data_IF_869193782122
#
_entry.id   IF_869193782122
#
_cell.length_a   1.000
_cell.length_b   1.000
_cell.length_c   1.000
_cell.angle_alpha   90.00
_cell.angle_beta   90.00
_cell.angle_gamma   90.00
#
_symmetry.space_group_name_H-M   'P 1'
#
loop_
_entity.id
_entity.type
_entity.pdbx_description
1 polymer ?
#
# COMPACT_ATOMS: atom_id res chain seq x y z
N UNK A 1 -6.63 -0.28 -14.49
CA UNK A 1 -5.49 -0.19 -13.26
C UNK A 1 -5.04 0.72 -13.28
N UNK A 2 -5.34 1.74 -12.54
CA UNK A 2 -4.32 3.03 -12.48
C UNK A 2 -3.44 3.08 -11.33
N UNK A 3 -1.66 2.74 -11.61
CA UNK A 3 -0.98 2.64 -11.42
C UNK A 3 -0.68 4.13 -10.79
N UNK A 4 -0.65 4.73 -9.49
CA UNK A 4 -0.71 5.92 -9.08
C UNK A 4 1.15 5.82 -8.91
N UNK A 5 1.84 7.00 -9.69
CA UNK A 5 3.12 6.89 -9.54
C UNK A 5 4.00 7.05 -7.90
N UNK A 6 2.90 7.34 -7.44
CA UNK A 6 3.23 8.32 -5.92
C UNK A 6 3.38 6.77 -4.88
N UNK A 7 3.04 5.64 -5.64
CA UNK A 7 3.64 4.62 -4.57
C UNK A 7 5.30 4.26 -4.38
N UNK A 8 5.99 4.55 -5.20
CA UNK A 8 7.40 4.22 -5.46
C UNK A 8 8.46 5.03 -5.52
N UNK A 9 8.95 5.27 -4.79
CA UNK A 9 10.67 5.31 -4.19
C UNK A 9 11.08 4.88 -2.90
N UNK A 10 11.55 3.65 -2.66
CA UNK A 10 12.11 3.25 -2.04
C UNK A 10 12.39 3.41 -0.64
N UNK A 11 12.13 4.16 0.32
CA UNK A 11 12.74 4.13 1.90
C UNK A 11 12.08 2.83 2.23
N UNK A 12 12.83 1.63 2.22
CA UNK A 12 12.49 0.38 3.26
C UNK A 12 12.26 1.09 4.55
N UNK A 13 10.69 1.67 5.02
CA UNK A 13 10.76 1.90 6.28
C UNK A 13 10.62 0.75 7.42
N UNK A 14 10.98 0.99 8.57
CA UNK A 14 10.79 -0.09 9.57
C UNK A 14 9.88 -0.96 8.84
N UNK A 15 8.81 -0.28 9.38
CA UNK A 15 6.89 -0.87 9.24
C UNK A 15 7.18 -1.97 7.81
N UNK A 16 7.78 -1.16 6.77
CA UNK A 16 7.87 -2.29 5.87
C UNK A 16 8.50 -3.40 5.89
N UNK A 17 9.46 -3.41 6.43
CA UNK A 17 10.62 -4.68 6.98
C UNK A 17 9.65 -5.60 8.11
N UNK A 18 8.92 -4.36 8.96
CA UNK A 18 8.18 -5.29 9.90
C UNK A 18 7.16 -6.27 9.39
N UNK A 19 5.95 -5.61 8.45
CA UNK A 19 4.90 -6.27 7.72
C UNK A 19 5.27 -7.53 6.94
N UNK A 20 6.63 -7.21 6.13
CA UNK A 20 7.39 -8.14 5.11
C UNK A 20 7.45 -9.27 6.22
N UNK A 21 8.25 -9.31 7.47
CA UNK A 21 8.35 -10.82 8.52
C UNK A 21 6.71 -11.20 8.70
N UNK A 22 5.89 -10.28 8.64
CA UNK A 22 4.51 -10.73 8.58
C UNK A 22 3.80 -11.93 7.51
N UNK A 23 3.89 -11.35 6.33
CA UNK A 23 3.60 -11.94 5.12
C UNK A 23 4.52 -12.25 4.48
N UNK A 24 5.15 -13.44 5.23
CA UNK A 24 6.56 -14.00 4.50
C UNK A 24 6.13 -15.16 3.11
N UNK A 25 6.71 -14.73 2.39
CA UNK A 25 6.10 -15.96 0.97
C UNK A 25 5.88 -17.20 1.24
N UNK A 26 6.92 -17.54 2.01
CA UNK A 26 6.67 -19.04 2.56
C UNK A 26 5.88 -19.34 3.75
N UNK A 27 4.70 -18.14 4.39
CA UNK A 27 4.09 -18.90 5.27
C UNK A 27 2.68 -18.77 4.77
N UNK A 28 1.64 -19.25 5.55
CA UNK A 28 0.58 -19.82 5.13
C UNK A 28 -0.39 -19.02 3.95
N UNK A 29 -1.05 -19.77 3.30
CA UNK A 29 -1.66 -18.59 2.20
C UNK A 29 -3.14 -18.13 2.56
N UNK A 30 -3.69 -16.46 2.10
CA UNK A 30 -4.75 -16.55 2.44
C UNK A 30 -5.77 -17.00 1.36
N UNK A 31 -6.91 -17.41 1.88
CA UNK A 31 -7.84 -18.13 1.01
C UNK A 31 -8.31 -17.28 -0.07
N UNK A 32 -8.78 -18.17 -1.47
CA UNK A 32 -8.91 -17.44 -2.69
C UNK A 32 -9.90 -16.23 -2.59
N UNK A 33 -11.21 -16.24 -1.49
CA UNK A 33 -11.81 -15.35 -0.78
C UNK A 33 -11.46 -14.01 -0.19
N UNK A 34 -10.47 -14.16 0.62
CA UNK A 34 -9.72 -13.19 1.11
C UNK A 34 -9.03 -12.50 0.33
N UNK A 35 -7.71 -13.66 -0.17
CA UNK A 35 -6.96 -12.94 -1.65
C UNK A 35 -8.07 -11.50 -1.95
N UNK A 36 -9.02 -12.15 -3.01
CA UNK A 36 -10.11 -11.53 -4.04
C UNK A 36 -10.43 -9.95 -2.90
N UNK A 37 -10.77 -9.95 -1.65
CA UNK A 37 -11.16 -9.14 -0.93
C UNK A 37 -10.61 -7.80 -0.76
N UNK A 38 -8.72 -8.31 -0.37
CA UNK A 38 -8.08 -7.69 -0.40
C UNK A 38 -7.42 -7.35 -1.50
N UNK A 39 -7.65 -7.99 -2.49
CA UNK A 39 -7.32 -7.08 -3.87
C UNK A 39 -8.08 -5.95 -4.11
N UNK A 40 -9.29 -5.69 -3.72
CA UNK A 40 -10.12 -4.66 -4.09
C UNK A 40 -9.87 -3.43 -2.76
N UNK A 41 -9.37 -3.71 -1.71
CA UNK A 41 -9.32 -2.52 -0.87
C UNK A 41 -8.31 -1.41 -1.60
N UNK A 42 -9.05 0.13 -1.55
CA UNK A 42 -8.40 1.01 -2.33
C UNK A 42 -8.79 2.23 -1.44
N UNK A 43 -7.82 3.20 -1.58
CA UNK A 43 -8.42 4.26 -1.07
C UNK A 43 -9.75 5.35 -1.77
N UNK A 44 -10.37 5.83 -0.81
CA UNK A 44 -11.19 6.52 -1.60
C UNK A 44 -10.75 7.49 -2.23
N UNK A 45 -11.80 7.95 -2.72
CA UNK A 45 -11.67 9.51 -3.44
C UNK A 45 -11.23 10.96 -2.75
N UNK A 46 -11.67 10.47 -1.57
CA UNK A 46 -11.05 11.93 -0.36
C UNK A 46 -9.93 11.98 -0.47
N UNK A 47 -9.96 10.69 0.43
CA UNK A 47 -8.18 10.82 0.30
C UNK A 47 -6.91 10.42 -0.29
N UNK A 48 -7.73 10.03 -2.01
CA UNK A 48 -6.56 10.12 -2.84
C UNK A 48 -6.25 11.87 -3.27
N UNK A 49 -7.31 12.57 -2.75
CA UNK A 49 -7.40 14.03 -3.16
C UNK A 49 -6.70 14.13 -2.22
N UNK A 50 -6.82 14.24 -1.31
CA UNK A 50 -5.96 14.92 -0.18
C UNK A 50 -4.22 14.36 -0.09
N UNK A 51 -4.32 12.73 -0.88
CA UNK A 51 -3.04 12.79 -0.78
C UNK A 51 -2.22 13.22 -1.43
N UNK A 52 -3.30 14.00 -2.84
CA UNK A 52 -2.48 14.45 -3.82
C UNK A 52 -2.20 15.83 -3.55
N UNK A 53 -2.87 16.39 -2.81
CA UNK A 53 -2.68 17.78 -2.64
C UNK A 53 -1.66 18.18 -1.59
N UNK A 54 -1.54 16.95 -0.43
CA UNK A 54 -0.05 17.26 0.33
C UNK A 54 1.36 16.99 -0.39
N UNK A 55 0.89 15.74 -1.77
CA UNK A 55 2.22 15.09 -2.36
C UNK A 55 2.77 17.29 -3.20
N UNK A 56 1.86 17.74 -3.51
CA UNK A 56 2.02 18.48 -4.42
C UNK A 56 2.47 20.12 -3.67
N UNK A 57 2.09 20.05 -2.50
CA UNK A 57 2.31 21.08 -1.21
C UNK A 57 3.49 20.73 -1.04
N UNK A 58 3.83 19.56 -0.77
CA UNK A 58 5.15 19.55 -0.24
C UNK A 58 6.18 19.32 -0.84
N UNK A 59 6.10 18.67 -2.41
CA UNK A 59 7.06 19.21 -3.78
C UNK A 59 8.15 20.86 -3.33
N UNK A 60 6.28 22.16 -3.09
CA UNK A 60 7.13 23.49 -2.85
C UNK A 60 7.61 23.60 -1.46
N UNK A 61 7.46 22.61 -0.66
CA UNK A 61 8.35 22.98 0.50
C UNK A 61 7.06 23.58 1.29
N UNK A 62 5.62 23.41 1.21
CA UNK A 62 4.93 24.21 1.67
C UNK A 62 3.96 23.30 2.73
N UNK A 63 4.44 22.41 3.24
CA UNK A 63 4.02 21.47 4.59
C UNK A 63 4.45 22.31 5.80
N UNK A 64 2.72 21.69 6.55
CA UNK A 64 3.33 22.36 7.78
C UNK A 64 3.60 20.80 8.54
N UNK A 65 4.21 20.60 9.53
CA UNK A 65 4.80 19.10 10.26
C UNK A 65 3.42 18.68 10.72
N UNK A 66 2.54 18.81 11.00
CA UNK A 66 1.35 18.18 11.19
C UNK A 66 0.48 17.45 9.30
N UNK A 67 0.69 18.34 8.19
CA UNK A 67 0.60 17.71 6.89
C UNK A 67 1.45 16.85 6.27
N UNK A 68 2.88 17.04 6.93
CA UNK A 68 4.10 16.29 6.51
C UNK A 68 3.79 14.89 7.55
N UNK A 69 3.26 14.56 8.21
CA UNK A 69 3.22 13.58 9.80
C UNK A 69 1.41 12.92 8.56
N UNK A 70 0.67 13.81 7.99
CA UNK A 70 -0.55 13.16 7.59
C UNK A 70 -0.33 12.25 6.27
N UNK A 71 1.11 12.86 5.54
CA UNK A 71 1.46 12.38 4.03
C UNK A 71 2.47 11.10 4.60
N UNK A 72 2.94 10.82 5.47
CA UNK A 72 3.50 10.04 5.38
C UNK A 72 2.66 8.82 6.25
N UNK A 73 1.66 9.06 7.27
CA UNK A 73 0.40 8.13 7.73
C UNK A 73 -0.10 7.52 6.08
N UNK A 74 -0.67 8.67 5.15
CA UNK A 74 -0.97 7.78 4.05
C UNK A 74 0.21 7.03 3.50
N UNK A 75 1.41 7.54 3.22
CA UNK A 75 2.37 6.29 2.57
C UNK A 75 2.63 5.07 3.26
N UNK A 76 2.81 5.17 4.77
CA UNK A 76 2.99 4.12 5.98
C UNK A 76 1.67 3.10 5.10
N UNK A 77 0.27 3.56 5.24
CA UNK A 77 -0.70 2.57 4.98
C UNK A 77 -0.26 2.29 3.28
N UNK A 78 -0.24 2.82 2.54
CA UNK A 78 0.01 2.51 1.29
C UNK A 78 1.01 1.47 0.72
N UNK A 79 1.99 1.05 1.54
CA UNK A 79 3.24 0.00 1.27
C UNK A 79 2.59 -0.72 1.99
N UNK A 80 1.70 -0.79 3.01
CA UNK A 80 1.16 -2.01 4.06
C UNK A 80 0.16 -2.50 2.85
N UNK A 81 -0.66 -1.60 2.52
CA UNK A 81 -1.97 -2.30 1.14
C UNK A 81 -1.11 -2.87 0.06
N UNK A 82 0.15 -2.48 -0.30
CA UNK A 82 0.70 -3.20 -1.35
C UNK A 82 1.86 -4.17 -1.25
N UNK A 83 1.98 -4.37 -0.06
CA UNK A 83 2.27 -5.92 0.42
C UNK A 83 1.13 -6.70 0.57
N UNK A 84 0.17 -6.08 1.19
CA UNK A 84 -1.03 -7.46 1.81
C UNK A 84 -1.21 -7.95 -0.34
N UNK A 85 -1.66 -6.48 -0.82
CA UNK A 85 -2.00 -7.32 -2.07
C UNK A 85 -0.88 -7.88 -3.03
N UNK A 86 0.13 -7.88 -2.67
CA UNK A 86 1.23 -8.93 -3.55
C UNK A 86 1.05 -10.45 -3.06
N UNK A 87 0.68 -10.20 -1.64
CA UNK A 87 0.86 -11.74 -0.76
C UNK A 87 -0.86 -12.72 -1.69
N UNK A 88 -1.80 -11.07 -1.45
CA UNK A 88 -3.02 -11.80 -2.19
C UNK A 88 -2.86 -12.34 -3.72
N UNK A 89 -2.45 -11.81 -4.56
CA UNK A 89 -1.67 -12.19 -5.74
C UNK A 89 -1.18 -13.45 -5.95
N UNK A 90 -0.18 -13.79 -4.98
CA UNK A 90 0.88 -14.96 -4.60
C UNK A 90 0.51 -15.94 -4.28
N UNK A 91 -0.80 -15.55 -3.61
CA UNK A 91 -1.93 -17.00 -2.90
C UNK A 91 -2.78 -17.33 -4.11
N UNK A 92 -3.18 -16.62 -4.70
CA UNK A 92 -4.24 -17.02 -5.96
C UNK A 92 -3.61 -17.41 -7.05
N UNK A 93 -2.21 -16.82 -6.92
CA UNK A 93 -1.37 -17.71 -8.48
C UNK A 93 -1.05 -19.17 -7.54
N UNK A 94 -0.66 -19.10 -6.47
CA UNK A 94 -0.24 -20.66 -6.19
C UNK A 94 -1.75 -21.50 -6.03
N UNK A 95 -2.80 -20.96 -5.78
CA UNK A 95 -3.61 -21.70 -5.95
C UNK A 95 -4.69 -22.50 -6.92
N UNK A 96 -3.34 -21.84 -8.44
CA UNK A 96 -4.11 -22.25 -9.67
C UNK A 96 -5.33 -21.17 -10.12
N UNK A 97 -5.89 -20.19 -9.26
CA UNK A 97 -6.63 -19.22 -9.39
C UNK A 97 -6.14 -18.03 -9.83
N UNK A 98 -5.69 -17.90 -11.13
CA UNK A 98 -4.94 -16.43 -12.05
C UNK A 98 -6.20 -15.54 -11.06
N UNK A 99 -5.48 -14.52 -10.97
CA UNK A 99 -6.43 -13.33 -10.11
C UNK A 99 -6.67 -12.45 -11.53
#
# INVERSE_FOLDING_TARGET
>A
MTTYPWYGAGVKSADAAILGRIFKPDGEDFSPEVARSLLKLEFDAQDLARMHELAVRGQAGHLTPAEESELESYRRIGRLLELMRSKARSSLARAGLAA
#
